data_IF_489543363382
#
_entry.id   IF_489543363382
#
_cell.length_a   1.000
_cell.length_b   1.000
_cell.length_c   1.000
_cell.angle_alpha   90.00
_cell.angle_beta   90.00
_cell.angle_gamma   90.00
#
_symmetry.space_group_name_H-M   'P 1'
#
loop_
_entity.id
_entity.type
_entity.pdbx_description
1 polymer ?
#
# COMPACT_ATOMS: atom_id res chain seq x y z
N UNK A 1 -13.23 13.97 -1.89
CA UNK A 1 -12.87 13.12 -1.25
C UNK A 1 -14.12 12.35 -0.54
N UNK A 2 -14.14 11.08 -0.75
CA UNK A 2 -15.24 9.77 -0.19
C UNK A 2 -15.08 9.13 0.61
N UNK A 3 -16.04 9.97 2.26
CA UNK A 3 -15.86 9.42 3.29
C UNK A 3 -15.87 7.90 3.75
N UNK A 4 -14.50 7.93 4.69
CA UNK A 4 -14.24 6.38 4.74
C UNK A 4 -13.53 5.79 3.76
N UNK A 5 -13.08 6.10 3.12
CA UNK A 5 -12.64 5.57 1.57
C UNK A 5 -10.91 5.71 2.05
N UNK A 6 -10.44 4.56 1.73
CA UNK A 6 -8.85 4.42 1.87
C UNK A 6 -8.32 4.23 0.42
N UNK A 7 -7.81 5.01 -0.07
CA UNK A 7 -7.07 4.51 -1.32
C UNK A 7 -5.54 4.13 -0.70
N UNK A 8 -5.44 2.88 -1.14
CA UNK A 8 -4.48 2.16 -1.15
C UNK A 8 -2.97 2.46 -2.67
N UNK A 9 -2.39 3.11 -1.90
CA UNK A 9 -1.44 3.46 -3.48
C UNK A 9 -0.32 2.53 -3.69
N UNK A 10 -0.05 1.60 -4.48
CA UNK A 10 1.02 0.82 -5.18
C UNK A 10 1.71 0.84 -6.09
N UNK A 11 2.56 1.00 -6.07
CA UNK A 11 3.88 1.40 -7.14
C UNK A 11 4.38 0.08 -7.67
N UNK A 12 4.18 -0.20 -8.51
CA UNK A 12 4.98 -1.53 -9.24
C UNK A 12 6.25 -0.99 -10.27
N UNK A 13 7.34 -2.29 -10.54
CA UNK A 13 8.11 -2.20 -11.24
C UNK A 13 8.97 -3.93 -11.38
N UNK A 14 8.89 -4.11 -11.95
CA UNK A 14 9.69 -5.96 -12.47
C UNK A 14 9.33 -6.83 -11.25
N UNK A 15 7.74 -7.00 -10.85
CA UNK A 15 7.22 -7.12 -9.53
C UNK A 15 6.35 -8.56 -9.83
N UNK A 16 6.53 -9.10 -10.65
CA UNK A 16 5.50 -10.30 -10.94
C UNK A 16 5.39 -11.66 -9.98
N UNK A 17 6.41 -11.62 -9.33
CA UNK A 17 6.82 -12.75 -8.51
C UNK A 17 6.39 -12.53 -7.26
N UNK A 18 5.84 -11.01 -6.77
CA UNK A 18 5.17 -10.71 -5.62
C UNK A 18 3.84 -10.18 -5.95
N UNK A 19 3.54 -9.34 -6.77
CA UNK A 19 2.58 -8.34 -6.71
C UNK A 19 0.99 -9.38 -6.51
N UNK A 20 0.96 -11.17 -7.18
CA UNK A 20 -0.38 -11.19 -6.70
C UNK A 20 -0.91 -11.88 -5.30
N UNK A 21 0.42 -11.81 -4.71
CA UNK A 21 0.33 -11.72 -2.90
C UNK A 21 -0.27 -10.81 -2.07
N UNK A 22 0.38 -9.50 -2.79
CA UNK A 22 0.63 -7.95 -2.19
C UNK A 22 -0.74 -7.39 -2.19
N UNK A 23 -1.47 -8.11 -4.11
CA UNK A 23 -2.81 -7.76 -4.30
C UNK A 23 -3.81 -8.10 -3.29
N UNK A 24 -3.69 -9.88 -2.95
CA UNK A 24 -4.15 -10.85 -2.39
C UNK A 24 -4.50 -10.05 -1.43
N UNK A 25 -3.58 -9.70 -0.05
CA UNK A 25 -3.38 -9.41 1.25
C UNK A 25 -4.24 -7.70 1.28
N UNK A 26 -4.78 -7.16 0.62
CA UNK A 26 -6.04 -6.34 0.21
C UNK A 26 -6.94 -6.48 0.18
N UNK A 27 -7.06 -7.88 -0.75
CA UNK A 27 -8.32 -8.53 -1.21
C UNK A 27 -8.79 -8.92 0.58
N UNK A 28 -8.33 -9.28 1.26
CA UNK A 28 -8.35 -10.12 2.41
C UNK A 28 -8.89 -9.11 4.02
N UNK A 29 -8.32 -7.60 3.47
CA UNK A 29 -8.61 -6.92 4.57
C UNK A 29 -9.92 -6.97 5.06
N UNK A 30 -10.01 -6.84 6.57
CA UNK A 30 -11.60 -7.01 6.98
C UNK A 30 -12.21 -5.40 6.88
N UNK A 31 -11.49 -3.90 6.82
CA UNK A 31 -12.40 -3.18 5.69
C UNK A 31 -12.76 -3.12 4.58
N UNK A 32 -13.81 -3.37 3.74
CA UNK A 32 -13.63 -3.24 3.01
C UNK A 32 -13.97 -1.79 1.91
N UNK A 33 -14.22 -1.12 2.62
CA UNK A 33 -14.18 0.53 1.95
C UNK A 33 -12.83 0.90 1.78
N UNK A 34 -12.62 0.36 0.39
CA UNK A 34 -11.00 0.83 -0.08
C UNK A 34 -11.12 0.99 -1.33
N UNK A 35 -10.05 1.14 -2.11
CA UNK A 35 -9.73 1.25 -3.80
C UNK A 35 -8.19 1.03 -3.84
N UNK A 36 -7.55 0.04 -4.90
CA UNK A 36 -6.43 -0.03 -4.79
C UNK A 36 -6.04 0.42 -6.20
N UNK A 37 -4.72 1.37 -6.13
CA UNK A 37 -4.38 2.16 -7.58
C UNK A 37 -3.11 1.84 -7.88
N UNK A 38 -2.76 1.04 -8.14
CA UNK A 38 -1.37 0.18 -9.05
C UNK A 38 -0.93 0.79 -9.92
N UNK A 39 0.28 1.56 -9.85
CA UNK A 39 0.96 2.24 -10.92
C UNK A 39 2.33 1.41 -11.61
N UNK A 40 2.24 0.70 -12.99
CA UNK A 40 3.47 0.08 -13.43
C UNK A 40 4.46 0.81 -13.88
N UNK A 41 5.41 0.95 -13.32
CA UNK A 41 6.29 1.82 -13.84
C UNK A 41 6.91 1.27 -14.85
N UNK A 42 6.09 0.73 -16.19
CA UNK A 42 6.92 0.06 -17.14
C UNK A 42 7.51 -0.98 -17.25
N UNK A 43 7.09 -2.00 -16.17
CA UNK A 43 7.76 -2.76 -16.27
C UNK A 43 7.54 -3.96 -17.56
N UNK A 44 8.62 -4.93 -17.77
CA UNK A 44 9.29 -5.64 -18.69
C UNK A 44 9.10 -6.71 -18.44
N UNK A 45 8.78 -7.39 -17.18
CA UNK A 45 8.14 -8.71 -16.81
C UNK A 45 6.51 -8.50 -16.94
N UNK A 46 5.63 -10.10 -16.67
CA UNK A 46 4.37 -10.11 -16.53
C UNK A 46 3.78 -9.44 -15.59
N UNK A 47 4.20 -8.64 -14.94
CA UNK A 47 3.86 -7.51 -13.99
C UNK A 47 1.95 -7.36 -13.93
N UNK A 48 2.01 -6.79 -15.43
CA UNK A 48 0.69 -5.94 -15.89
C UNK A 48 0.06 -6.83 -15.99
N UNK A 49 -0.19 -8.20 -16.17
CA UNK A 49 -0.94 -9.41 -16.93
C UNK A 49 -1.74 -9.93 -15.48
N UNK A 50 -0.23 -9.69 -14.91
CA UNK A 50 -0.98 -10.37 -12.76
C UNK A 50 -1.53 -9.62 -12.49
N UNK A 51 -1.53 -8.03 -12.74
CA UNK A 51 -2.35 -6.94 -11.69
C UNK A 51 -4.17 -7.20 -12.63
N UNK A 52 -3.89 -7.07 -14.34
CA UNK A 52 -4.79 -6.93 -15.00
C UNK A 52 -6.04 -8.41 -14.76
N UNK A 53 -5.32 -9.70 -14.62
CA UNK A 53 -6.25 -10.35 -13.92
C UNK A 53 -6.93 -10.09 -11.97
N UNK A 54 -6.61 -9.51 -11.34
CA UNK A 54 -7.20 -9.25 -10.32
C UNK A 54 -8.30 -8.16 -10.45
N UNK A 55 -8.24 -6.83 -11.45
CA UNK A 55 -8.59 -5.87 -11.91
C UNK A 55 -9.79 -6.04 -12.49
N UNK A 56 -9.64 -7.52 -13.53
CA UNK A 56 -10.97 -8.06 -14.05
C UNK A 56 -11.69 -8.65 -13.18
N UNK A 57 -11.38 -8.88 -12.04
CA UNK A 57 -12.44 -9.67 -10.86
C UNK A 57 -12.83 -9.04 -9.64
N UNK A 58 -11.95 -8.02 -9.28
CA UNK A 58 -12.53 -6.34 -8.52
C UNK A 58 -12.23 -5.53 -9.17
N UNK A 59 -13.37 -4.72 -8.95
CA UNK A 59 -13.27 -3.25 -9.34
C UNK A 59 -12.68 -1.98 -8.88
N UNK A 60 -12.58 -2.84 -7.69
CA UNK A 60 -12.17 -1.40 -6.59
C UNK A 60 -10.37 -1.57 -6.92
N UNK A 61 -10.10 -2.64 -7.47
CA UNK A 61 -7.97 -3.06 -8.61
C UNK A 61 -8.50 -1.85 -9.35
N UNK A 62 -7.21 -0.95 -9.52
CA UNK A 62 -7.14 -0.10 -10.89
C UNK A 62 -5.50 0.02 -11.24
N UNK A 63 -5.21 -0.81 -12.43
CA UNK A 63 -4.30 -0.23 -12.78
C UNK A 63 -4.01 0.90 -13.81
N UNK A 64 -2.85 1.78 -13.72
CA UNK A 64 -2.00 2.51 -14.55
C UNK A 64 -1.09 1.91 -14.80
N UNK A 65 -0.53 1.91 -16.07
CA UNK A 65 0.49 1.85 -16.86
C UNK A 65 1.42 2.82 -17.55
N UNK A 66 2.72 3.15 -17.25
CA UNK A 66 3.18 4.72 -17.61
C UNK A 66 3.57 3.84 -19.10
N UNK A 67 3.99 4.88 -19.74
CA UNK A 67 5.26 4.28 -21.04
C UNK A 67 6.45 4.66 -20.96
N UNK A 68 6.96 5.06 -19.63
CA UNK A 68 8.28 5.09 -19.46
C UNK A 68 8.68 5.02 -17.78
N UNK A 69 9.76 4.39 -17.51
CA UNK A 69 9.77 4.30 -16.10
C UNK A 69 10.89 5.47 -15.73
N UNK A 70 9.73 6.24 -14.56
CA UNK A 70 10.16 7.67 -13.86
C UNK A 70 10.39 7.26 -12.29
N UNK A 71 9.88 6.16 -11.82
CA UNK A 71 10.67 5.88 -10.16
C UNK A 71 9.63 6.13 -10.01
N UNK A 72 9.49 4.56 -8.68
CA UNK A 72 8.91 4.79 -7.52
C UNK A 72 7.81 5.79 -7.02
N UNK A 73 8.86 7.50 -6.56
CA UNK A 73 8.05 8.56 -6.36
C UNK A 73 7.30 8.84 -7.04
N UNK A 74 7.32 9.10 -8.55
CA UNK A 74 6.82 9.32 -9.27
C UNK A 74 5.35 8.71 -9.83
N UNK A 75 5.61 7.22 -9.60
CA UNK A 75 4.50 6.24 -9.98
C UNK A 75 3.52 6.51 -8.70
N UNK A 76 4.05 6.83 -7.23
CA UNK A 76 3.48 6.87 -6.41
C UNK A 76 2.66 8.20 -6.67
N UNK A 77 2.71 9.24 -6.72
CA UNK A 77 2.73 10.52 -7.17
C UNK A 77 1.58 10.35 -8.61
N UNK A 78 1.34 9.87 -9.10
CA UNK A 78 0.62 9.17 -10.32
C UNK A 78 -0.65 8.96 -9.28
N UNK A 79 -0.91 7.68 -8.75
CA UNK A 79 -1.88 7.13 -8.21
C UNK A 79 -2.48 8.22 -7.11
N UNK A 80 -1.61 8.61 -6.02
CA UNK A 80 -2.27 10.30 -5.77
C UNK A 80 -2.92 10.75 -6.17
N UNK A 81 -2.78 11.47 -7.14
CA UNK A 81 -3.30 12.36 -8.22
C UNK A 81 -4.90 11.88 -8.83
N UNK A 82 -5.23 10.29 -8.53
CA UNK A 82 -6.42 9.62 -8.80
C UNK A 82 -6.89 9.34 -7.86
N UNK A 83 -7.01 9.36 -6.48
CA UNK A 83 -7.18 8.75 -4.74
C UNK A 83 -8.27 9.67 -4.75
N UNK A 84 -9.21 8.87 -4.80
CA UNK A 84 -10.67 9.52 -4.26
C UNK A 84 -10.51 9.59 -2.72
N UNK A 85 -10.07 8.58 -1.65
CA UNK A 85 -10.73 8.29 -0.19
C UNK A 85 -10.18 9.41 0.05
N UNK A 86 -10.86 9.52 1.71
CA UNK A 86 -10.37 10.31 2.89
C UNK A 86 -8.89 9.90 3.18
N UNK A 87 -8.54 8.49 3.43
CA UNK A 87 -7.25 8.43 3.49
C UNK A 87 -6.29 7.55 2.62
N UNK A 88 -5.07 7.85 2.73
CA UNK A 88 -4.40 7.45 1.92
C UNK A 88 -3.35 6.28 2.54
N UNK A 89 -3.12 5.69 2.00
CA UNK A 89 -2.55 4.19 2.74
C UNK A 89 -1.21 3.91 1.28
N UNK A 90 -0.26 3.52 2.05
CA UNK A 90 1.08 2.96 1.36
C UNK A 90 1.12 1.24 1.44
N UNK A 91 1.31 0.28 0.04
CA UNK A 91 1.96 -0.88 -0.08
C UNK A 91 2.80 -0.77 -1.02
N UNK A 92 3.94 -1.40 -0.94
CA UNK A 92 4.60 -1.82 -1.65
C UNK A 92 4.49 -2.88 -2.52
N UNK A 93 5.06 -3.43 -3.91
CA UNK A 93 4.18 -4.41 -4.61
C UNK A 93 5.24 -5.56 -4.16
N UNK A 94 5.43 -5.42 -3.21
CA UNK A 94 6.82 -6.76 -2.58
C UNK A 94 6.09 -7.16 -1.10
N UNK A 95 5.50 -6.00 -0.50
CA UNK A 95 4.82 -6.15 0.89
C UNK A 95 4.04 -6.53 1.08
N UNK A 96 3.35 -7.84 2.16
CA UNK A 96 2.29 -8.13 2.56
C UNK A 96 1.43 -7.73 3.75
N UNK A 97 0.14 -7.45 3.75
CA UNK A 97 -0.53 -6.44 4.94
C UNK A 97 -1.20 -7.67 5.79
N UNK A 98 -1.25 -7.65 7.21
CA UNK A 98 -2.25 -8.07 7.79
C UNK A 98 -3.56 -8.13 8.02
N UNK A 99 -4.64 -9.46 7.78
CA UNK A 99 -6.02 -8.85 7.29
C UNK A 99 -6.67 -7.72 8.06
N UNK A 100 -6.09 -7.35 9.35
CA UNK A 100 -7.17 -6.57 10.44
C UNK A 100 -6.24 -4.87 10.17
N UNK A 101 -5.50 -5.03 9.33
CA UNK A 101 -4.37 -3.55 9.37
C UNK A 101 -4.87 -2.23 8.95
N UNK A 102 -5.88 -2.23 7.80
CA UNK A 102 -6.73 -1.02 7.85
C UNK A 102 -7.22 -1.45 8.92
N UNK A 103 -8.98 -1.70 9.33
CA UNK A 103 -9.27 -1.89 10.52
C UNK A 103 -8.88 -1.24 12.00
N UNK A 104 -7.56 -1.76 12.16
CA UNK A 104 -7.12 -1.57 13.32
C UNK A 104 -6.24 0.02 13.60
N UNK A 105 -5.67 0.49 12.29
CA UNK A 105 -5.14 1.83 11.85
C UNK A 105 -6.10 3.08 11.90
N UNK A 106 -6.90 2.30 11.23
CA UNK A 106 -8.03 3.64 11.45
C UNK A 106 -8.76 3.71 12.95
N UNK A 107 -9.43 2.54 13.59
CA UNK A 107 -10.01 2.88 14.59
C UNK A 107 -8.87 3.28 15.54
N UNK A 108 -7.26 3.40 15.46
CA UNK A 108 -6.18 4.01 16.11
C UNK A 108 -6.99 5.33 15.87
N UNK A 109 -6.94 5.81 14.41
CA UNK A 109 -6.51 6.98 13.87
C UNK A 109 -7.74 7.88 14.79
N UNK A 110 -8.85 7.19 14.44
CA UNK A 110 -9.84 8.11 15.04
C UNK A 110 -10.13 8.23 16.70
N UNK A 111 -9.66 7.26 17.39
CA UNK A 111 -9.71 7.15 18.47
C UNK A 111 -8.96 8.39 19.22
N UNK A 112 -7.83 8.88 18.67
CA UNK A 112 -6.82 9.73 19.39
C UNK A 112 -6.62 11.06 18.07
N UNK A 113 -7.58 10.77 17.36
CA UNK A 113 -7.47 12.24 16.14
C UNK A 113 -5.96 12.28 16.18
N UNK A 114 -5.64 11.26 15.43
CA UNK A 114 -4.36 11.33 14.49
C UNK A 114 -4.42 11.35 12.84
N UNK A 115 -3.81 12.52 12.23
CA UNK A 115 -3.58 12.57 11.11
C UNK A 115 -2.64 11.54 10.41
N UNK A 116 -1.78 10.50 11.08
CA UNK A 116 -1.14 9.91 10.70
C UNK A 116 -0.69 8.51 11.21
N UNK A 117 -0.48 8.20 11.33
CA UNK A 117 0.01 6.20 11.73
C UNK A 117 0.95 5.83 10.88
N UNK A 118 1.69 4.98 11.47
CA UNK A 118 2.56 3.80 10.85
C UNK A 118 2.24 2.56 11.65
N UNK A 119 3.12 1.70 11.43
CA UNK A 119 2.86 -0.01 12.11
C UNK A 119 4.62 -0.88 12.66
N UNK A 120 4.46 -1.42 13.31
CA UNK A 120 5.25 -2.18 12.93
C UNK A 120 5.63 -3.68 11.79
N UNK A 121 6.95 -3.80 11.46
CA UNK A 121 6.57 -4.96 10.36
C UNK A 121 7.20 -6.18 10.87
N UNK A 122 7.02 -7.44 10.22
CA UNK A 122 7.88 -8.64 10.32
C UNK A 122 8.92 -8.44 8.80
N UNK A 123 9.68 -9.14 8.91
CA UNK A 123 10.69 -9.19 7.73
C UNK A 123 10.21 -10.93 7.13
N UNK A 124 10.33 -10.95 6.31
CA UNK A 124 9.58 -12.27 5.87
C UNK A 124 10.88 -12.75 4.58
N UNK A 125 11.19 -13.79 4.65
CA UNK A 125 12.11 -14.70 3.66
C UNK A 125 11.45 -14.89 2.17
N UNK A 126 12.48 -14.92 1.14
CA UNK A 126 11.98 -14.92 -0.72
C UNK A 126 10.81 -15.81 -0.54
N UNK A 127 10.56 -17.30 0.68
CA UNK A 127 9.79 -18.01 0.28
C UNK A 127 8.08 -17.98 0.57
N UNK A 128 7.80 -16.41 1.29
CA UNK A 128 6.73 -16.23 1.96
C UNK A 128 6.83 -16.56 3.49
N UNK A 129 7.68 -16.90 4.19
CA UNK A 129 7.74 -16.92 5.34
C UNK A 129 7.65 -16.09 6.28
N UNK A 130 7.41 -15.55 7.48
CA UNK A 130 7.47 -14.56 7.93
C UNK A 130 8.52 -15.34 9.02
N UNK A 131 9.78 -14.40 9.62
CA UNK A 131 10.34 -14.67 10.21
C UNK A 131 9.82 -14.24 11.88
N UNK A 132 10.26 -14.20 12.92
CA UNK A 132 9.92 -14.02 14.76
C UNK A 132 10.65 -12.89 14.44
N UNK A 133 11.65 -12.47 13.68
CA UNK A 133 12.00 -10.64 13.75
C UNK A 133 10.98 -9.95 13.05
N UNK A 134 10.53 -8.85 14.57
CA UNK A 134 9.66 -7.96 14.54
C UNK A 134 10.36 -6.73 14.36
N UNK A 135 10.78 -5.70 13.88
CA UNK A 135 10.68 -4.52 13.23
C UNK A 135 10.15 -3.69 14.12
N UNK A 136 10.13 -3.11 14.99
CA UNK A 136 9.78 -2.18 15.95
C UNK A 136 10.02 -0.73 15.57
N UNK A 137 9.32 0.39 15.10
CA UNK A 137 8.79 1.49 15.09
C UNK A 137 8.82 2.18 16.34
N UNK A 138 9.30 3.50 16.16
CA UNK A 138 8.95 4.26 17.56
C UNK A 138 7.55 4.67 17.75
N UNK A 139 7.22 4.69 19.23
CA UNK A 139 6.20 4.91 19.89
C UNK A 139 5.60 6.24 18.66
N UNK A 140 5.97 7.25 18.47
CA UNK A 140 5.74 8.67 18.13
C UNK A 140 7.20 9.45 17.40
N UNK A 141 7.14 9.80 16.46
CA UNK A 141 7.68 10.49 15.58
C UNK A 141 7.29 11.94 15.87
N UNK A 142 8.49 12.99 15.38
CA UNK A 142 8.17 14.32 15.33
C UNK A 142 8.57 14.78 13.75
N UNK A 143 7.87 15.18 13.33
CA UNK A 143 8.10 15.40 11.99
C UNK A 143 9.80 15.52 11.33
N UNK A 144 10.72 16.26 11.78
CA UNK A 144 12.00 16.08 11.63
C UNK A 144 12.34 14.78 12.32
N UNK A 145 11.96 13.84 12.65
CA UNK A 145 12.16 12.37 12.67
C UNK A 145 11.71 11.55 11.59
N UNK A 146 10.59 12.03 11.48
CA UNK A 146 9.88 11.13 10.19
C UNK A 146 10.46 11.60 8.54
N UNK A 147 11.07 13.06 8.37
CA UNK A 147 11.70 12.91 7.44
C UNK A 147 13.11 12.34 7.11
N UNK A 148 13.56 11.82 8.02
CA UNK A 148 14.71 10.92 8.42
C UNK A 148 14.88 9.57 8.02
N UNK A 149 13.36 8.77 8.66
CA UNK A 149 13.12 7.47 8.22
C UNK A 149 12.29 7.38 7.06
N UNK A 150 12.59 6.37 6.38
CA UNK A 150 11.43 5.71 5.39
C UNK A 150 10.29 4.53 6.62
N UNK A 151 9.47 4.78 6.88
CA UNK A 151 8.48 4.17 7.17
C UNK A 151 6.84 3.82 6.56
N UNK A 152 6.69 2.56 6.73
CA UNK A 152 5.04 2.14 6.14
C UNK A 152 4.23 2.98 6.72
N UNK A 153 3.61 4.12 5.72
CA UNK A 153 2.54 5.06 6.00
C UNK A 153 1.03 4.64 5.64
N UNK A 154 0.15 5.17 6.71
CA UNK A 154 -1.35 5.34 6.33
C UNK A 154 -1.90 7.20 7.12
N UNK A 155 -2.35 7.70 5.59
CA UNK A 155 -2.40 9.39 6.46
C UNK A 155 -3.81 9.79 6.00
N UNK A 156 -4.22 10.88 6.50
CA UNK A 156 -5.40 11.66 5.98
C UNK A 156 -5.06 12.23 5.15
N UNK A 157 -6.11 12.50 3.42
CA UNK A 157 -5.81 13.84 2.80
C UNK A 157 -6.33 15.09 3.56
#
# INVERSE_FOLDING_TARGET
MIEGLVSIIMPSYNAARFIGESINSVLLQTYSNWELLIVDDCSKDNSVEVVRKFANIDKRVVLFSLEKNVGAAAARNVAIEHAQGQYIAFLDSDDVWDEYKLEKQLAFMKQYSYVFTFSNYYVMEENGKKTENIVKVPSSLSYHQYLRNTICLLYTS
#
